data_IF_756723204258
#
_entry.id   IF_756723204258
#
_cell.length_a   1.000
_cell.length_b   1.000
_cell.length_c   1.000
_cell.angle_alpha   90.00
_cell.angle_beta   90.00
_cell.angle_gamma   90.00
#
_symmetry.space_group_name_H-M   'P 1'
#
loop_
_entity.id
_entity.type
_entity.pdbx_description
1 polymer ?
#
# COMPACT_ATOMS: atom_id res chain seq x y z
N UNK A 1 24.58 2.92 -21.84
CA UNK A 1 23.72 3.79 -21.23
C UNK A 1 24.69 4.08 -19.94
N UNK A 2 25.35 5.76 -20.19
CA UNK A 2 26.42 6.27 -19.44
C UNK A 2 25.21 6.05 -17.89
N UNK A 3 26.32 5.54 -17.11
CA UNK A 3 25.87 4.78 -15.53
C UNK A 3 26.15 6.00 -14.79
N UNK A 4 25.43 6.66 -14.03
CA UNK A 4 25.83 7.89 -12.88
C UNK A 4 26.06 7.63 -11.74
N UNK A 5 27.09 6.56 -11.81
CA UNK A 5 27.13 6.34 -10.16
C UNK A 5 27.85 6.96 -8.99
N UNK A 6 27.97 8.29 -9.36
CA UNK A 6 28.11 9.37 -8.40
C UNK A 6 26.32 9.51 -7.63
N UNK A 7 25.31 9.56 -8.24
CA UNK A 7 23.90 9.19 -7.97
C UNK A 7 23.66 8.35 -6.98
N UNK A 8 24.25 7.28 -7.07
CA UNK A 8 24.18 6.27 -6.12
C UNK A 8 24.08 6.75 -4.65
N UNK A 9 23.03 6.01 -3.83
CA UNK A 9 23.11 6.47 -2.40
C UNK A 9 24.30 6.18 -1.66
N UNK A 10 24.93 7.15 -0.92
CA UNK A 10 26.12 7.03 0.20
C UNK A 10 26.12 5.72 0.72
N UNK A 11 24.47 5.31 1.41
CA UNK A 11 24.33 4.52 2.32
C UNK A 11 24.30 3.59 2.23
N UNK A 12 24.22 3.01 0.64
CA UNK A 12 24.35 1.78 -0.25
C UNK A 12 26.22 1.36 -0.69
N UNK A 13 26.79 3.02 -0.72
CA UNK A 13 28.40 2.80 -1.09
C UNK A 13 29.03 2.57 0.22
N UNK A 14 28.66 2.17 1.05
CA UNK A 14 29.52 1.88 2.27
C UNK A 14 29.28 0.41 2.42
N UNK A 15 28.59 0.10 2.06
CA UNK A 15 28.05 -1.32 2.24
C UNK A 15 29.29 -2.44 1.17
N UNK A 16 29.80 -3.80 1.53
CA UNK A 16 30.35 -5.00 0.84
C UNK A 16 29.25 -5.87 0.35
N UNK A 17 28.33 -5.16 -0.41
CA UNK A 17 27.44 -5.82 -1.39
C UNK A 17 27.36 -5.71 -2.88
N UNK A 18 28.30 -5.40 -3.75
CA UNK A 18 28.76 -5.07 -5.02
C UNK A 18 29.07 -6.21 -5.67
N UNK A 19 28.79 -5.98 -6.90
CA UNK A 19 29.92 -6.74 -8.01
C UNK A 19 29.52 -5.97 -9.32
N UNK A 20 30.20 -6.24 -9.89
CA UNK A 20 30.49 -5.70 -11.68
C UNK A 20 29.08 -6.51 -12.49
N UNK A 21 28.87 -6.24 -13.51
CA UNK A 21 28.03 -7.34 -14.41
C UNK A 21 28.35 -7.33 -16.03
N UNK A 22 28.03 -8.48 -16.43
CA UNK A 22 28.17 -8.37 -17.87
C UNK A 22 26.32 -8.84 -18.91
N UNK A 23 26.28 -8.07 -19.77
CA UNK A 23 25.12 -8.71 -20.30
C UNK A 23 25.11 -9.30 -21.78
N UNK A 24 24.40 -10.69 -21.42
CA UNK A 24 24.14 -11.45 -21.99
C UNK A 24 23.45 -11.76 -23.03
N UNK A 25 23.41 -12.08 -24.51
CA UNK A 25 21.96 -12.12 -25.26
C UNK A 25 21.44 -12.97 -25.34
N UNK A 26 20.02 -12.58 -24.91
CA UNK A 26 18.96 -13.58 -24.60
C UNK A 26 19.43 -15.02 -25.73
N UNK A 27 19.03 -15.88 -24.50
CA UNK A 27 19.08 -17.22 -24.55
C UNK A 27 18.14 -18.05 -25.64
N UNK A 28 17.12 -16.82 -25.56
CA UNK A 28 15.75 -17.48 -27.25
C UNK A 28 15.21 -16.46 -27.65
N UNK A 29 14.95 -16.18 -29.15
CA UNK A 29 14.69 -14.86 -29.38
C UNK A 29 13.37 -14.51 -28.83
N UNK A 30 12.86 -12.81 -28.51
CA UNK A 30 11.76 -12.68 -27.45
C UNK A 30 12.22 -12.65 -26.10
N UNK A 31 13.10 -13.60 -25.68
CA UNK A 31 13.72 -12.60 -24.38
C UNK A 31 14.27 -11.60 -23.94
N UNK A 32 14.24 -11.39 -22.39
CA UNK A 32 15.14 -10.07 -21.96
C UNK A 32 16.50 -10.91 -22.22
N UNK A 33 17.53 -9.87 -22.12
CA UNK A 33 19.17 -9.94 -22.08
C UNK A 33 19.44 -10.35 -20.78
N UNK A 34 19.95 -11.29 -20.42
CA UNK A 34 20.36 -11.65 -18.87
C UNK A 34 21.67 -10.77 -18.74
N UNK A 35 21.49 -10.50 -17.00
CA UNK A 35 22.37 -9.58 -16.28
C UNK A 35 23.09 -10.61 -15.50
N UNK A 36 24.61 -11.25 -15.46
CA UNK A 36 25.22 -12.26 -14.98
C UNK A 36 26.13 -11.07 -13.89
N UNK A 37 26.17 -11.73 -12.50
CA UNK A 37 26.87 -10.57 -11.56
C UNK A 37 28.45 -11.29 -11.62
N UNK A 38 29.35 -10.73 -11.31
CA UNK A 38 31.21 -11.12 -11.76
C UNK A 38 31.39 -10.48 -10.45
N UNK A 39 32.22 -11.25 -9.68
CA UNK A 39 33.18 -10.37 -8.52
C UNK A 39 34.52 -9.76 -9.48
N UNK A 40 34.74 -8.73 -8.72
CA UNK A 40 35.87 -8.10 -10.05
C UNK A 40 37.31 -8.46 -9.52
N UNK A 41 37.21 -9.09 -8.18
CA UNK A 41 38.32 -9.66 -7.84
C UNK A 41 38.88 -10.57 -8.27
N UNK A 42 37.82 -11.54 -8.46
CA UNK A 42 38.61 -13.15 -8.66
C UNK A 42 38.02 -13.59 -10.37
N UNK A 43 37.30 -12.74 -11.07
CA UNK A 43 37.28 -12.53 -12.23
C UNK A 43 35.77 -13.82 -12.32
N UNK A 44 35.11 -14.62 -11.39
CA UNK A 44 34.24 -15.38 -11.66
C UNK A 44 32.73 -14.52 -11.12
N UNK A 45 31.85 -15.62 -11.39
CA UNK A 45 30.51 -15.50 -10.77
C UNK A 45 30.32 -14.74 -9.96
N UNK A 46 29.48 -14.13 -9.31
CA UNK A 46 29.11 -13.53 -8.24
C UNK A 46 27.86 -14.12 -7.79
N UNK A 47 26.66 -14.46 -6.85
CA UNK A 47 26.20 -15.19 -6.58
C UNK A 47 25.18 -14.03 -5.10
N UNK A 48 24.04 -14.43 -5.56
CA UNK A 48 22.93 -13.56 -4.41
C UNK A 48 22.98 -14.03 -2.96
N UNK A 49 22.84 -15.54 -3.31
CA UNK A 49 23.18 -16.12 -2.25
C UNK A 49 24.56 -16.21 -1.23
N UNK A 50 25.70 -15.97 -2.04
CA UNK A 50 26.97 -15.97 -0.79
C UNK A 50 27.80 -14.77 -0.96
N UNK A 51 27.82 -14.13 -0.12
CA UNK A 51 28.09 -12.88 0.24
C UNK A 51 29.58 -12.71 0.27
N UNK A 52 30.27 -14.18 0.16
CA UNK A 52 32.21 -14.10 0.22
C UNK A 52 32.50 -14.08 -1.40
N UNK A 53 31.38 -14.01 -2.45
CA UNK A 53 31.20 -13.58 -4.15
C UNK A 53 31.46 -11.93 -4.05
N UNK A 54 31.04 -11.13 -3.11
CA UNK A 54 30.51 -9.85 -3.07
C UNK A 54 31.86 -9.08 -2.94
N UNK A 55 32.13 -7.98 -2.96
CA UNK A 55 32.77 -6.87 -2.63
C UNK A 55 32.48 -5.56 -2.68
N UNK A 56 33.16 -4.56 -2.30
CA UNK A 56 32.85 -3.26 -1.94
C UNK A 56 32.64 -2.55 -3.25
N UNK A 57 31.80 -1.22 -3.17
CA UNK A 57 31.21 -0.11 -4.08
C UNK A 57 32.69 0.19 -4.91
N UNK A 58 33.53 0.96 -3.77
CA UNK A 58 35.20 1.18 -4.48
C UNK A 58 35.24 0.04 -5.52
N UNK A 59 35.77 -1.14 -5.18
CA UNK A 59 36.29 -2.37 -6.01
C UNK A 59 35.77 -2.72 -7.07
N UNK A 60 34.17 -2.33 -7.19
CA UNK A 60 33.39 -2.69 -8.57
C UNK A 60 33.06 -1.26 -9.16
N UNK A 61 33.36 -0.14 -8.34
CA UNK A 61 33.39 1.18 -9.48
C UNK A 61 35.15 1.16 -10.30
N UNK A 62 36.35 0.77 -9.21
CA UNK A 62 37.46 0.80 -10.33
C UNK A 62 37.68 0.10 -10.94
N UNK A 63 36.92 -1.17 -10.99
CA UNK A 63 36.80 -2.27 -12.20
C UNK A 63 36.19 -1.77 -13.31
N UNK A 64 35.25 -1.18 -13.15
CA UNK A 64 34.22 -0.96 -14.21
C UNK A 64 35.03 0.13 -15.10
N UNK A 65 35.67 1.25 -14.35
CA UNK A 65 36.50 2.16 -15.14
C UNK A 65 37.88 1.63 -15.86
N UNK A 66 38.17 0.93 -15.22
CA UNK A 66 39.72 0.13 -15.57
C UNK A 66 39.27 -0.66 -16.90
N UNK A 67 38.10 -1.28 -16.93
CA UNK A 67 37.65 -2.65 -17.80
C UNK A 67 36.50 -2.48 -18.47
N UNK A 68 36.50 -2.25 -19.78
CA UNK A 68 35.44 -2.08 -20.80
C UNK A 68 34.80 -2.98 -20.73
N UNK A 69 34.95 -4.34 -20.56
CA UNK A 69 34.16 -5.68 -20.69
C UNK A 69 32.97 -5.60 -19.78
N UNK A 70 32.57 -4.69 -18.95
CA UNK A 70 31.73 -4.71 -17.62
C UNK A 70 30.47 -3.72 -18.26
N UNK A 71 29.34 -3.92 -18.10
CA UNK A 71 28.07 -3.27 -18.57
C UNK A 71 27.45 -2.11 -17.31
N UNK A 72 28.14 -2.48 -16.30
CA UNK A 72 28.06 -1.71 -15.12
C UNK A 72 28.44 -2.18 -13.48
N UNK A 73 27.85 -1.57 -12.07
CA UNK A 73 27.47 -2.43 -10.80
C UNK A 73 26.44 -2.30 -10.09
N UNK A 74 26.21 -3.83 -10.09
CA UNK A 74 25.15 -4.36 -9.38
C UNK A 74 25.33 -4.48 -7.76
N UNK A 75 24.04 -4.33 -6.99
CA UNK A 75 23.89 -4.51 -5.85
C UNK A 75 23.33 -5.79 -5.06
N UNK A 76 23.88 -6.49 -3.97
CA UNK A 76 23.17 -7.28 -3.87
C UNK A 76 22.13 -7.38 -2.64
N UNK A 77 21.21 -7.74 -2.40
CA UNK A 77 20.00 -7.44 -1.15
C UNK A 77 20.29 -8.86 -0.17
N UNK A 78 20.23 -8.07 1.03
CA UNK A 78 20.60 -8.90 2.21
C UNK A 78 20.03 -8.23 3.76
N UNK A 79 17.86 -8.07 3.39
CA UNK A 79 17.34 -8.51 4.20
C UNK A 79 17.06 -6.68 4.60
N UNK A 80 18.08 -5.88 4.61
CA UNK A 80 17.85 -4.84 5.39
C UNK A 80 17.43 -3.50 4.29
N UNK A 81 17.18 -3.68 3.44
CA UNK A 81 16.92 -2.83 2.06
C UNK A 81 15.74 -4.08 0.93
N UNK A 82 14.90 -3.38 1.11
CA UNK A 82 13.44 -3.89 -0.31
C UNK A 82 13.94 -3.03 -1.64
N UNK A 83 14.20 -3.98 -2.85
CA UNK A 83 14.29 -3.51 -3.92
C UNK A 83 13.24 -3.69 -4.78
N UNK A 84 12.62 -2.06 -5.32
CA UNK A 84 11.24 -2.57 -6.01
C UNK A 84 11.56 -2.83 -7.85
N UNK A 85 11.10 -3.49 -8.52
CA UNK A 85 11.48 -3.27 -9.98
C UNK A 85 10.38 -3.28 -10.81
N UNK A 86 10.05 -2.33 -11.72
CA UNK A 86 8.67 -2.40 -12.55
C UNK A 86 9.40 -2.13 -14.10
N UNK A 87 9.31 -3.40 -14.91
CA UNK A 87 9.61 -3.17 -16.14
C UNK A 87 8.44 -2.76 -17.15
N UNK A 88 8.93 -2.55 -17.98
CA UNK A 88 8.24 -2.28 -19.98
C UNK A 88 7.26 -1.08 -19.52
N UNK A 89 7.21 -0.10 -18.71
CA UNK A 89 7.02 1.04 -18.73
C UNK A 89 7.62 2.62 -19.15
N UNK A 90 7.92 2.40 -20.33
CA UNK A 90 8.95 3.46 -20.90
C UNK A 90 8.07 4.86 -21.16
N UNK A 91 6.80 4.83 -21.77
CA UNK A 91 5.95 6.15 -21.43
C UNK A 91 5.46 6.34 -20.19
N UNK A 92 4.99 5.76 -19.07
CA UNK A 92 5.07 6.21 -17.69
C UNK A 92 6.47 6.83 -17.40
N UNK A 93 7.60 6.35 -17.73
CA UNK A 93 9.02 6.97 -17.49
C UNK A 93 8.83 8.41 -17.92
N UNK A 94 8.47 8.89 -19.44
CA UNK A 94 8.42 10.08 -20.02
C UNK A 94 7.59 10.79 -19.73
N UNK A 95 6.19 10.03 -19.32
CA UNK A 95 4.86 11.01 -18.79
C UNK A 95 5.56 11.59 -16.85
N UNK A 96 6.19 10.86 -16.45
CA UNK A 96 6.62 10.96 -15.44
C UNK A 96 7.73 12.03 -15.13
N UNK A 97 8.84 12.27 -16.14
CA UNK A 97 10.01 13.43 -16.49
C UNK A 97 9.20 14.53 -17.12
N UNK A 98 8.11 14.56 -17.86
CA UNK A 98 7.40 16.02 -18.45
C UNK A 98 6.60 16.03 -17.23
N UNK A 99 5.76 15.54 -16.33
CA UNK A 99 4.82 16.52 -15.22
C UNK A 99 5.44 15.23 -13.97
N UNK A 100 6.36 15.05 -13.22
CA UNK A 100 6.34 14.52 -11.98
C UNK A 100 5.42 14.82 -10.57
N UNK A 101 4.38 15.69 -10.92
CA UNK A 101 3.44 16.15 -9.91
C UNK A 101 2.06 15.17 -10.16
N UNK A 102 2.26 14.71 -11.65
CA UNK A 102 0.69 14.22 -11.82
C UNK A 102 0.42 12.93 -11.38
N UNK A 103 -0.67 13.10 -10.35
CA UNK A 103 -1.47 11.89 -9.63
C UNK A 103 -1.72 10.64 -10.34
N UNK A 104 -2.05 11.37 -11.53
CA UNK A 104 -2.03 9.82 -12.49
C UNK A 104 -1.60 8.95 -12.92
N UNK A 105 -0.17 9.05 -12.85
CA UNK A 105 1.27 8.51 -12.74
C UNK A 105 1.44 7.74 -11.84
N UNK A 106 1.72 6.21 -12.11
CA UNK A 106 2.20 4.86 -11.82
C UNK A 106 3.39 5.69 -10.66
N UNK A 107 4.32 6.26 -11.37
CA UNK A 107 5.71 6.61 -11.30
C UNK A 107 5.64 7.78 -9.87
N UNK A 108 4.25 8.72 -9.98
CA UNK A 108 4.02 9.51 -8.66
C UNK A 108 3.34 8.90 -7.29
N UNK A 109 2.34 7.98 -7.98
CA UNK A 109 1.86 7.03 -6.71
C UNK A 109 2.87 5.99 -5.99
N UNK A 110 3.78 5.43 -6.94
CA UNK A 110 4.64 4.89 -5.93
C UNK A 110 5.87 5.44 -4.71
N UNK A 111 6.20 6.97 -6.10
CA UNK A 111 7.54 7.66 -5.54
C UNK A 111 6.99 8.49 -3.75
N UNK A 112 5.12 8.30 -3.92
CA UNK A 112 4.67 8.85 -2.45
C UNK A 112 4.48 7.55 -1.24
N UNK A 113 4.09 6.26 -1.83
CA UNK A 113 4.51 5.24 -0.73
C UNK A 113 5.65 5.15 -0.65
N UNK A 114 6.58 4.88 -1.22
CA UNK A 114 8.64 5.16 -1.07
C UNK A 114 8.98 6.05 0.09
N UNK A 115 7.94 7.13 0.55
CA UNK A 115 8.76 8.30 0.89
C UNK A 115 9.49 8.85 0.01
N UNK A 116 9.73 9.08 -0.62
CA UNK A 116 10.52 9.56 -1.90
C UNK A 116 11.81 9.08 -1.33
N UNK A 117 12.15 7.86 -1.43
CA UNK A 117 13.33 7.20 -1.10
C UNK A 117 13.92 7.39 -2.84
N UNK A 118 15.27 6.49 -2.28
CA UNK A 118 16.09 6.46 -4.05
C UNK A 118 15.04 5.98 -5.49
N UNK A 119 14.90 6.48 -6.32
CA UNK A 119 14.08 5.73 -7.04
C UNK A 119 15.09 6.33 -8.72
N UNK A 120 15.41 5.14 -9.77
CA UNK A 120 16.30 5.29 -10.61
C UNK A 120 15.06 4.89 -12.12
N UNK A 121 15.73 5.55 -13.37
CA UNK A 121 15.76 4.36 -14.72
C UNK A 121 16.48 3.27 -14.43
N UNK A 122 15.97 1.89 -14.89
CA UNK A 122 16.41 0.98 -14.94
C UNK A 122 17.36 0.70 -16.09
N UNK A 123 18.35 -0.21 -16.11
CA UNK A 123 19.80 -0.58 -17.32
C UNK A 123 19.09 -0.36 -18.27
N UNK A 124 17.82 -0.80 -18.73
CA UNK A 124 17.47 -1.49 -20.02
C UNK A 124 16.59 0.23 -20.42
N UNK A 125 16.43 1.23 -19.31
CA UNK A 125 15.73 2.57 -20.34
C UNK A 125 14.26 1.99 -20.36
N UNK A 126 13.52 0.94 -20.21
CA UNK A 126 12.58 0.78 -20.41
C UNK A 126 11.56 0.67 -18.93
N UNK A 127 11.77 0.32 -18.14
CA UNK A 127 11.60 0.06 -16.07
C UNK A 127 12.68 1.28 -15.20
N UNK A 128 12.22 0.64 -14.22
CA UNK A 128 12.40 1.65 -13.12
C UNK A 128 12.61 0.81 -11.91
N UNK A 129 13.61 1.31 -10.92
CA UNK A 129 14.30 0.35 -9.96
C UNK A 129 13.76 1.57 -8.79
N UNK A 130 13.44 1.03 -7.40
CA UNK A 130 13.17 2.02 -6.00
C UNK A 130 13.64 0.92 -5.19
N UNK A 131 14.23 1.72 -3.88
CA UNK A 131 15.24 0.75 -2.95
C UNK A 131 14.58 2.04 -1.76
N UNK A 132 14.55 0.90 -1.03
CA UNK A 132 13.71 0.99 0.72
C UNK A 132 14.40 0.55 1.96
N UNK A 133 14.44 1.34 2.89
CA UNK A 133 14.78 0.17 3.77
C UNK A 133 13.48 -0.38 4.44
N UNK A 134 14.09 -1.71 4.98
CA UNK A 134 12.91 -2.62 5.58
C UNK A 134 13.01 -3.90 5.16
N UNK A 135 12.49 -4.82 5.95
CA UNK A 135 12.45 -5.96 5.83
C UNK A 135 11.06 -6.49 5.20
N UNK A 136 11.51 -7.18 4.06
CA UNK A 136 10.01 -7.88 2.75
C UNK A 136 9.85 -9.36 3.64
N UNK A 137 8.48 -9.16 4.22
CA UNK A 137 7.96 -10.07 4.64
C UNK A 137 6.99 -11.41 4.10
N UNK A 138 6.74 -11.15 2.70
CA UNK A 138 5.94 -11.60 1.64
C UNK A 138 6.73 -12.70 1.05
N UNK A 139 6.17 -13.65 0.80
CA UNK A 139 6.58 -14.78 0.12
C UNK A 139 6.68 -14.94 -1.52
N UNK A 140 5.52 -13.99 -2.11
CA UNK A 140 5.45 -13.81 -3.77
C UNK A 140 6.14 -12.64 -3.84
N UNK A 141 7.16 -12.63 -4.71
CA UNK A 141 8.25 -11.39 -5.15
C UNK A 141 7.33 -10.66 -6.49
N UNK A 142 6.73 -11.63 -7.53
CA UNK A 142 6.85 -11.16 -8.39
C UNK A 142 5.54 -11.84 -9.23
N UNK A 143 5.04 -11.06 -10.14
CA UNK A 143 3.53 -10.55 -11.03
C UNK A 143 3.55 -9.94 -12.62
N UNK A 144 3.56 -10.28 -13.19
CA UNK A 144 4.03 -9.45 -14.42
C UNK A 144 5.48 -8.83 -14.95
N UNK A 145 5.19 -7.60 -14.76
CA UNK A 145 6.14 -6.52 -14.90
C UNK A 145 6.52 -5.93 -13.03
N UNK A 146 5.66 -6.33 -12.59
CA UNK A 146 6.55 -5.97 -11.03
C UNK A 146 7.73 -7.50 -10.24
N UNK A 147 8.37 -6.35 -9.51
CA UNK A 147 9.19 -7.19 -8.92
C UNK A 147 9.44 -6.56 -7.41
N UNK A 148 9.49 -7.02 -6.37
CA UNK A 148 10.11 -6.47 -5.28
C UNK A 148 10.92 -8.19 -4.75
N UNK A 149 11.72 -7.17 -3.74
CA UNK A 149 12.85 -8.47 -3.03
C UNK A 149 13.67 -7.90 -1.93
N UNK A 150 13.93 -8.56 -0.98
CA UNK A 150 14.46 -8.23 0.41
C UNK A 150 16.22 -8.74 0.46
N UNK A 151 16.32 -10.25 -0.55
CA UNK A 151 17.34 -10.80 -0.04
C UNK A 151 17.43 -10.92 -1.90
N UNK A 152 18.58 -12.48 -1.86
CA UNK A 152 18.52 -13.32 -3.08
C UNK A 152 18.42 -12.72 -4.69
N UNK A 153 19.00 -11.25 -4.72
CA UNK A 153 18.82 -10.97 -5.70
C UNK A 153 19.70 -9.76 -5.97
N UNK A 154 20.27 -9.22 -7.33
CA UNK A 154 21.19 -8.03 -7.67
C UNK A 154 20.07 -6.77 -8.20
N UNK A 155 20.31 -6.07 -8.43
CA UNK A 155 20.03 -4.92 -9.00
C UNK A 155 20.94 -4.12 -9.89
N UNK A 156 20.75 -4.39 -11.12
CA UNK A 156 22.30 -3.32 -11.91
C UNK A 156 22.08 -2.17 -11.76
N UNK A 157 22.43 -1.25 -10.91
CA UNK A 157 22.13 0.19 -10.87
C UNK A 157 22.70 0.98 -11.60
N UNK A 158 22.04 2.29 -11.85
CA UNK A 158 22.76 3.10 -12.68
C UNK A 158 22.66 4.43 -12.43
N UNK A 159 22.54 5.00 -11.39
CA UNK A 159 22.39 5.98 -10.74
C UNK A 159 21.60 7.28 -12.04
N UNK A 160 20.88 7.05 -12.79
CA UNK A 160 20.11 7.60 -13.24
C UNK A 160 18.86 8.12 -12.56
N UNK A 161 18.91 9.19 -11.82
CA UNK A 161 17.75 9.72 -10.97
C UNK A 161 16.57 9.65 -11.27
N UNK A 162 15.05 9.23 -11.16
CA UNK A 162 14.00 10.08 -11.51
C UNK A 162 13.58 10.99 -10.64
N UNK A 163 13.71 10.70 -9.45
CA UNK A 163 13.15 11.86 -8.44
C UNK A 163 14.66 12.63 -8.05
N UNK A 164 14.59 13.70 -7.01
CA UNK A 164 15.59 14.73 -6.82
C UNK A 164 16.26 13.98 -5.55
N UNK A 165 15.64 12.81 -4.67
CA UNK A 165 16.16 12.14 -3.94
C UNK A 165 17.79 11.24 -3.90
N UNK A 166 18.46 11.18 -3.17
CA UNK A 166 19.81 10.46 -3.11
C UNK A 166 19.75 9.55 -1.76
N UNK A 167 18.84 9.87 -1.15
CA UNK A 167 18.68 8.90 0.37
C UNK A 167 17.59 7.84 0.09
N UNK A 168 17.81 6.98 0.73
CA UNK A 168 17.01 5.75 1.15
C UNK A 168 16.10 5.77 2.13
N UNK A 169 15.00 6.04 2.32
CA UNK A 169 13.78 6.28 3.26
C UNK A 169 13.31 4.78 3.86
N UNK A 170 13.18 4.69 5.25
CA UNK A 170 12.17 3.66 5.77
C UNK A 170 10.81 3.78 5.51
N UNK A 171 10.20 2.72 4.61
CA UNK A 171 9.11 2.20 4.26
C UNK A 171 8.65 1.72 5.47
N UNK A 172 7.36 2.57 5.76
CA UNK A 172 6.29 2.20 6.73
C UNK A 172 5.45 0.94 6.37
N UNK A 173 4.83 -0.15 7.72
CA UNK A 173 4.58 -1.66 6.96
C UNK A 173 3.07 -1.44 6.26
N UNK A 174 2.46 -0.25 6.69
CA UNK A 174 1.22 0.45 5.88
C UNK A 174 1.58 0.51 4.31
N UNK A 175 2.33 1.11 3.96
CA UNK A 175 3.15 1.61 2.63
C UNK A 175 3.64 -0.08 1.64
N UNK A 176 4.09 -0.79 2.87
CA UNK A 176 4.68 -1.84 2.22
C UNK A 176 3.79 -3.10 1.65
N UNK A 177 3.00 -2.99 2.75
CA UNK A 177 1.50 -3.91 2.33
C UNK A 177 0.90 -3.32 0.69
N UNK A 178 0.55 -1.60 1.06
CA UNK A 178 -0.35 -1.20 -0.10
C UNK A 178 0.63 -1.59 -1.54
N UNK A 179 2.03 -1.41 -1.77
CA UNK A 179 2.63 -1.85 -3.06
C UNK A 179 2.56 -3.69 -3.02
N UNK A 180 2.68 -4.33 -2.12
CA UNK A 180 2.60 -5.74 -2.00
C UNK A 180 1.30 -5.92 -2.68
N UNK A 181 0.01 -5.90 -2.31
CA UNK A 181 -1.06 -5.93 -2.65
C UNK A 181 -1.40 -5.25 -4.28
N UNK A 182 -1.12 -4.03 -4.24
CA UNK A 182 -1.20 -3.30 -5.62
C UNK A 182 0.02 -3.99 -6.60
N UNK A 183 0.72 -4.53 -6.34
CA UNK A 183 1.80 -5.05 -7.28
C UNK A 183 2.05 -6.62 -7.59
N UNK A 184 2.62 -7.26 -6.76
CA UNK A 184 3.12 -8.81 -6.53
C UNK A 184 2.01 -9.62 -6.00
N UNK A 185 1.28 -9.07 -5.21
CA UNK A 185 0.27 -9.42 -4.34
C UNK A 185 -0.74 -10.13 -5.43
N UNK A 186 -0.45 -11.55 -5.31
CA UNK A 186 -2.39 -12.13 -5.61
C UNK A 186 -3.45 -11.49 -5.66
N UNK A 187 -3.91 -10.99 -6.40
CA UNK A 187 -5.48 -11.07 -6.51
C UNK A 187 -6.29 -12.61 -6.09
N UNK A 188 -7.10 -12.46 -5.02
CA UNK A 188 -8.06 -13.54 -5.21
C UNK A 188 -9.06 -13.06 -6.15
N UNK A 189 -8.71 -14.32 -6.99
CA UNK A 189 -9.38 -15.15 -8.47
C UNK A 189 -10.47 -15.96 -7.52
N UNK A 190 -11.60 -14.71 -7.82
CA UNK A 190 -12.91 -15.70 -7.38
C UNK A 190 -13.35 -16.97 -8.49
N UNK A 191 -12.45 -17.90 -8.47
CA UNK A 191 -12.86 -19.15 -8.91
C UNK A 191 -13.78 -19.79 -8.11
N UNK A 192 -15.12 -20.17 -9.02
CA UNK A 192 -15.98 -21.14 -8.07
C UNK A 192 -15.29 -22.10 -7.89
N UNK A 193 -15.39 -22.82 -6.25
CA UNK A 193 -14.87 -23.78 -5.76
C UNK A 193 -16.28 -24.13 -5.31
N UNK A 194 -16.39 -25.67 -6.31
CA UNK A 194 -17.44 -26.56 -5.76
C UNK A 194 -17.57 -26.42 -4.08
N UNK A 195 -19.11 -26.63 -3.57
CA UNK A 195 -18.90 -26.90 -2.62
C UNK A 195 -18.71 -28.00 -1.83
N UNK A 196 -17.71 -28.12 -0.93
CA UNK A 196 -17.41 -28.75 0.52
C UNK A 196 -17.80 -27.77 1.54
N UNK A 197 -18.66 -28.34 2.56
CA UNK A 197 -19.13 -27.35 3.73
C UNK A 197 -18.21 -27.49 4.75
N UNK A 198 -17.56 -26.07 4.66
CA UNK A 198 -16.30 -26.19 5.62
C UNK A 198 -17.33 -23.96 5.15
N UNK A 199 -17.75 -23.54 6.80
CA UNK A 199 -18.07 -22.40 7.15
C UNK A 199 -16.87 -21.27 6.65
N UNK A 200 -17.01 -20.26 5.74
CA UNK A 200 -16.45 -18.93 5.74
C UNK A 200 -15.77 -18.81 7.04
N UNK A 201 -14.60 -18.47 6.73
CA UNK A 201 -14.14 -17.72 8.00
C UNK A 201 -13.94 -16.28 7.63
N UNK A 202 -14.53 -15.39 8.37
CA UNK A 202 -14.47 -14.08 8.02
C UNK A 202 -13.36 -13.17 7.84
N UNK A 203 -13.65 -12.19 7.46
CA UNK A 203 -12.35 -11.20 7.50
C UNK A 203 -11.10 -11.50 8.20
N UNK A 204 -9.44 -11.46 7.48
CA UNK A 204 -9.09 -11.38 7.89
C UNK A 204 -8.25 -10.01 8.55
N UNK A 205 -8.85 -9.15 9.20
CA UNK A 205 -8.51 -8.27 9.95
C UNK A 205 -8.23 -8.32 11.06
N UNK A 206 -7.19 -7.72 11.50
CA UNK A 206 -6.58 -7.20 13.09
C UNK A 206 -8.16 -7.00 13.35
N UNK A 207 -8.22 -7.43 15.39
CA UNK A 207 -9.05 -6.56 15.91
C UNK A 207 -8.55 -4.96 15.56
N UNK A 208 -7.21 -4.50 15.93
CA UNK A 208 -7.02 -3.03 15.60
C UNK A 208 -7.33 -2.35 14.60
N UNK A 209 -7.07 -3.51 13.09
CA UNK A 209 -7.46 -2.61 11.98
C UNK A 209 -8.83 -2.66 12.20
N UNK A 210 -9.64 -3.60 12.59
CA UNK A 210 -11.27 -3.81 12.52
C UNK A 210 -11.73 -2.12 13.27
N UNK A 211 -11.45 -2.44 14.76
CA UNK A 211 -11.90 -0.68 15.21
C UNK A 211 -11.26 0.08 14.70
N UNK A 212 -10.13 0.57 14.09
CA UNK A 212 -9.63 1.87 13.24
C UNK A 212 -10.49 2.23 11.96
N UNK A 213 -11.05 0.42 11.22
CA UNK A 213 -12.05 1.15 9.92
C UNK A 213 -12.90 1.75 10.40
N UNK A 214 -13.76 1.28 11.78
CA UNK A 214 -15.26 1.26 12.20
C UNK A 214 -14.98 2.69 12.60
N UNK A 215 -14.24 2.75 13.45
CA UNK A 215 -14.37 4.29 13.96
C UNK A 215 -13.79 5.66 12.85
N UNK A 216 -12.79 5.13 12.15
CA UNK A 216 -13.07 6.29 10.92
C UNK A 216 -14.25 5.82 9.80
N UNK A 217 -15.25 5.33 9.89
CA UNK A 217 -16.42 5.00 9.23
C UNK A 217 -17.90 6.41 9.30
N UNK A 218 -18.59 6.51 8.44
CA UNK A 218 -19.32 7.68 8.79
C UNK A 218 -19.92 7.38 10.13
N UNK A 219 -20.23 6.42 10.91
CA UNK A 219 -20.90 6.32 12.13
C UNK A 219 -19.58 6.30 13.10
N UNK A 220 -18.73 6.47 12.66
CA UNK A 220 -17.56 6.66 13.81
C UNK A 220 -17.60 7.60 14.68
N UNK A 221 -18.35 8.72 14.70
CA UNK A 221 -18.58 9.32 16.01
C UNK A 221 -19.11 8.50 16.77
N UNK A 222 -20.34 8.16 16.53
CA UNK A 222 -21.19 7.13 16.99
C UNK A 222 -20.78 5.74 17.95
N UNK A 223 -19.73 5.60 17.10
CA UNK A 223 -19.01 4.14 17.72
C UNK A 223 -18.39 4.50 18.70
N UNK A 224 -17.42 5.72 18.32
CA UNK A 224 -16.62 5.90 19.94
C UNK A 224 -17.02 6.63 20.84
N UNK A 225 -17.92 6.76 20.82
CA UNK A 225 -19.01 7.18 22.11
C UNK A 225 -19.76 6.41 22.58
N UNK A 226 -20.04 5.59 22.36
CA UNK A 226 -20.27 3.99 22.62
C UNK A 226 -18.80 3.22 23.05
N UNK A 227 -17.58 3.16 22.10
CA UNK A 227 -17.13 2.72 22.92
C UNK A 227 -16.14 2.98 24.21
N UNK A 228 -16.59 4.36 24.14
CA UNK A 228 -16.38 5.28 25.51
C UNK A 228 -17.18 5.59 26.68
N UNK A 229 -18.49 4.41 26.60
CA UNK A 229 -19.78 4.40 27.34
C UNK A 229 -20.20 5.81 27.51
N UNK A 230 -20.25 6.61 26.54
CA UNK A 230 -21.12 7.35 26.04
C UNK A 230 -22.06 7.38 25.17
N UNK A 231 -23.14 7.03 25.63
CA UNK A 231 -24.32 7.21 24.91
C UNK A 231 -25.54 7.59 25.16
N UNK A 232 -26.76 7.59 24.45
CA UNK A 232 -28.24 8.49 24.73
C UNK A 232 -29.20 7.06 24.09
N UNK A 233 -28.63 6.30 24.79
CA UNK A 233 -29.80 5.05 25.18
C UNK A 233 -30.96 5.24 26.49
N UNK A 234 -32.01 4.49 26.46
CA UNK A 234 -32.74 4.42 27.93
C UNK A 234 -31.91 3.76 28.67
N UNK A 235 -31.12 2.79 28.28
CA UNK A 235 -30.61 2.01 29.29
C UNK A 235 -29.12 1.22 28.33
N UNK A 236 -27.98 0.74 29.38
CA UNK A 236 -26.78 0.15 29.06
C UNK A 236 -27.08 -0.37 28.45
N UNK A 237 -28.06 -1.19 28.24
CA UNK A 237 -28.38 -2.61 27.78
C UNK A 237 -28.23 -2.66 26.06
N UNK A 238 -29.26 -1.55 25.73
CA UNK A 238 -29.57 -0.60 24.56
C UNK A 238 -28.44 -0.49 23.94
N UNK A 239 -27.37 0.26 24.51
CA UNK A 239 -25.96 0.59 24.24
C UNK A 239 -25.07 -0.65 23.65
N UNK A 240 -25.27 -1.85 24.65
CA UNK A 240 -24.35 -2.84 24.25
C UNK A 240 -25.10 -3.63 23.39
N UNK A 241 -26.40 -3.67 22.84
CA UNK A 241 -26.84 -4.37 21.72
C UNK A 241 -25.83 -3.32 20.48
N UNK A 242 -26.57 -2.33 20.54
CA UNK A 242 -25.92 -1.06 19.89
C UNK A 242 -24.63 -1.12 18.79
N UNK A 243 -23.81 -1.17 20.26
CA UNK A 243 -22.32 -1.78 20.04
C UNK A 243 -22.47 -3.09 19.21
N UNK A 244 -22.97 -4.22 19.52
CA UNK A 244 -22.66 -5.44 18.84
C UNK A 244 -23.22 -5.37 18.10
N UNK A 245 -24.00 -4.76 17.21
CA UNK A 245 -24.67 -4.36 15.62
C UNK A 245 -23.49 -3.76 14.92
N UNK A 246 -22.79 -2.61 15.20
CA UNK A 246 -21.75 -2.85 14.92
C UNK A 246 -20.85 -3.36 14.85
N UNK A 247 -20.44 -4.18 15.54
CA UNK A 247 -19.26 -4.97 15.53
C UNK A 247 -19.80 -5.85 14.52
N UNK A 248 -20.90 -6.59 14.88
CA UNK A 248 -21.17 -7.79 13.76
C UNK A 248 -21.49 -7.34 12.35
N UNK A 249 -21.62 -5.93 11.75
CA UNK A 249 -21.28 -5.71 10.73
C UNK A 249 -19.91 -6.01 10.56
N UNK A 250 -19.16 -5.16 11.05
CA UNK A 250 -17.47 -5.04 10.95
C UNK A 250 -16.47 -6.04 11.07
N UNK A 251 -17.16 -6.77 11.96
CA UNK A 251 -15.94 -8.37 12.12
C UNK A 251 -17.01 -9.06 11.16
N UNK A 252 -17.54 -9.27 10.56
CA UNK A 252 -18.35 -10.13 9.56
C UNK A 252 -19.27 -11.60 10.03
N UNK A 253 -19.53 -11.07 11.41
CA UNK A 253 -20.16 -11.43 12.57
C UNK A 253 -19.52 -12.80 13.11
N UNK A 254 -18.21 -12.33 12.82
CA UNK A 254 -17.05 -13.50 13.93
C UNK A 254 -17.23 -12.72 15.41
N UNK A 255 -17.81 -13.89 16.26
CA UNK A 255 -18.29 -13.81 17.81
C UNK A 255 -17.07 -13.87 18.39
N UNK A 256 -16.26 -14.18 18.15
CA UNK A 256 -15.05 -14.29 19.06
C UNK A 256 -14.49 -12.87 18.74
N UNK A 257 -14.10 -12.19 17.82
CA UNK A 257 -13.79 -10.91 17.53
C UNK A 257 -14.65 -10.25 18.06
N UNK A 258 -16.05 -10.02 18.03
CA UNK A 258 -17.01 -9.25 18.64
C UNK A 258 -16.70 -8.84 20.16
N UNK A 259 -16.75 -10.05 20.92
CA UNK A 259 -16.53 -10.62 22.35
C UNK A 259 -14.84 -10.18 22.69
N UNK A 260 -13.83 -9.71 22.13
CA UNK A 260 -12.79 -9.76 22.25
C UNK A 260 -12.87 -8.09 22.08
N UNK A 261 -13.59 -7.27 21.10
CA UNK A 261 -13.69 -5.88 20.80
C UNK A 261 -14.31 -4.88 22.52
N UNK A 262 -15.21 -5.79 22.48
CA UNK A 262 -16.43 -5.11 23.34
C UNK A 262 -15.73 -5.11 24.82
N UNK A 263 -14.82 -6.12 25.46
CA UNK A 263 -14.05 -6.21 26.62
C UNK A 263 -13.13 -4.78 26.71
N UNK A 264 -12.75 -4.53 25.43
CA UNK A 264 -11.58 -3.22 25.35
C UNK A 264 -12.36 -2.06 25.69
N UNK A 265 -13.88 -1.92 25.61
CA UNK A 265 -14.45 -0.87 25.51
C UNK A 265 -14.90 -0.69 26.60
N UNK A 266 -15.11 0.88 27.20
CA UNK A 266 -16.12 1.11 28.49
C UNK A 266 -17.37 0.56 29.01
N UNK A 267 -18.53 0.41 27.82
CA UNK A 267 -19.75 -0.83 28.31
C UNK A 267 -19.18 -1.92 29.15
N UNK A 268 -17.48 -2.22 28.83
CA UNK A 268 -17.41 -3.87 29.50
C UNK A 268 -17.79 -3.67 31.09
N UNK A 269 -18.51 -4.79 31.25
CA UNK A 269 -18.78 -4.78 33.15
C UNK A 269 -19.28 -6.44 33.31
N UNK A 270 -19.44 -6.43 34.57
CA UNK A 270 -19.70 -7.85 35.35
C UNK A 270 -20.55 -8.69 34.54
N UNK A 271 -21.97 -7.47 34.67
CA UNK A 271 -22.97 -8.38 33.64
C UNK A 271 -22.81 -9.22 32.66
N UNK A 272 -21.71 -8.65 32.09
CA UNK A 272 -21.49 -9.51 30.88
C UNK A 272 -21.10 -11.13 30.41
N UNK A 273 -20.10 -11.08 31.99
CA UNK A 273 -19.70 -12.86 31.75
C UNK A 273 -20.78 -13.22 32.75
N UNK A 274 -22.15 -12.84 33.31
CA UNK A 274 -23.16 -13.49 34.39
C UNK A 274 -23.69 -14.57 33.47
N UNK A 275 -23.78 -15.76 34.06
CA UNK A 275 -24.61 -16.54 33.50
C UNK A 275 -26.08 -16.41 33.87
N UNK A 276 -26.92 -17.36 32.66
CA UNK A 276 -28.15 -16.96 32.62
C UNK A 276 -28.96 -18.37 31.68
N UNK A 277 -28.94 -19.37 32.44
CA UNK A 277 -29.21 -20.70 31.66
C UNK A 277 -27.75 -21.10 30.94
N UNK A 278 -27.59 -21.61 29.98
CA UNK A 278 -26.90 -22.41 28.91
C UNK A 278 -25.92 -21.40 28.65
N UNK A 279 -26.36 -19.73 28.62
CA UNK A 279 -25.00 -19.04 27.85
C UNK A 279 -25.14 -17.69 28.87
N UNK A 280 -23.90 -17.00 28.55
CA UNK A 280 -23.50 -15.33 29.27
C UNK A 280 -24.79 -14.40 28.88
N UNK A 281 -24.63 -13.31 29.52
CA UNK A 281 -25.32 -11.88 28.78
C UNK A 281 -24.54 -11.56 27.63
N UNK A 282 -23.65 -11.45 27.68
CA UNK A 282 -22.88 -10.90 26.47
C UNK A 282 -23.08 -11.92 25.38
N UNK A 283 -22.44 -13.57 25.19
CA UNK A 283 -23.10 -14.27 24.44
C UNK A 283 -24.68 -14.41 23.82
N UNK A 284 -25.95 -14.13 24.36
CA UNK A 284 -27.36 -13.88 23.76
C UNK A 284 -26.87 -12.19 23.14
N UNK A 285 -25.86 -11.30 23.65
CA UNK A 285 -26.23 -9.86 23.21
C UNK A 285 -25.46 -9.94 21.84
N UNK A 286 -24.04 -11.25 21.74
CA UNK A 286 -23.73 -10.79 20.58
C UNK A 286 -24.31 -11.42 19.23
N UNK A 287 -25.14 -12.81 19.98
CA UNK A 287 -25.75 -13.74 19.21
C UNK A 287 -27.40 -12.93 18.26
N UNK A 288 -27.73 -12.13 19.23
CA UNK A 288 -28.96 -11.30 19.28
C UNK A 288 -27.93 -10.21 17.86
N UNK A 289 -27.07 -9.55 17.91
CA UNK A 289 -26.83 -8.92 16.78
C UNK A 289 -26.20 -9.57 15.78
N UNK A 290 -26.03 -10.80 15.62
CA UNK A 290 -25.73 -11.12 14.76
C UNK A 290 -26.56 -11.80 13.58
N UNK A 291 -27.97 -12.46 14.61
CA UNK A 291 -28.74 -12.75 14.08
C UNK A 291 -29.66 -11.54 13.47
N UNK A 292 -29.83 -10.36 13.82
CA UNK A 292 -30.17 -8.70 13.47
C UNK A 292 -29.58 -8.00 11.91
N UNK A 293 -28.26 -8.65 12.16
CA UNK A 293 -27.42 -7.63 11.23
C UNK A 293 -27.45 -8.73 9.86
N UNK A 294 -27.95 -7.76 8.34
CA UNK A 294 -28.48 -8.80 7.52
C UNK A 294 -27.39 -8.42 6.31
N UNK A 295 -25.88 -7.68 6.57
CA UNK A 295 -25.15 -6.89 5.81
C UNK A 295 -24.39 -6.85 6.34
N UNK A 296 -22.42 -7.58 6.07
CA UNK A 296 -21.56 -7.35 6.76
C UNK A 296 -20.44 -6.36 5.85
N UNK A 297 -19.38 -6.38 6.70
CA UNK A 297 -17.90 -5.49 5.62
C UNK A 297 -17.66 -6.34 5.12
N UNK A 298 -17.72 -6.28 4.02
CA UNK A 298 -16.46 -7.07 2.76
C UNK A 298 -15.24 -6.50 2.32
N UNK A 299 -14.21 -6.66 2.96
CA UNK A 299 -12.72 -6.03 2.79
C UNK A 299 -12.77 -6.07 1.40
N UNK A 300 -13.17 -7.08 0.43
CA UNK A 300 -13.15 -7.34 -0.98
C UNK A 300 -13.55 -6.95 -1.56
N UNK A 301 -14.65 -6.12 -1.28
CA UNK A 301 -15.71 -4.85 -1.90
C UNK A 301 -14.78 -3.51 -1.76
N UNK A 302 -14.11 -2.42 -2.60
CA UNK A 302 -14.17 -1.50 -2.94
C UNK A 302 -14.92 -0.80 -1.89
N UNK A 303 -14.76 -0.28 -0.73
CA UNK A 303 -15.57 0.45 0.45
C UNK A 303 -16.26 1.13 -0.69
N UNK A 304 -17.31 1.42 -1.34
CA UNK A 304 -17.75 2.50 -2.00
C UNK A 304 -17.65 4.33 -0.84
N UNK A 305 -17.64 5.18 -1.59
CA UNK A 305 -17.60 6.61 -0.61
C UNK A 305 -18.94 6.42 0.48
N UNK A 306 -19.58 5.42 -0.43
CA UNK A 306 -21.25 5.76 0.57
C UNK A 306 -20.81 4.46 1.71
N UNK A 307 -19.86 3.54 1.92
CA UNK A 307 -19.89 2.79 3.17
C UNK A 307 -18.49 3.31 3.81
N UNK A 308 -17.68 4.09 3.43
CA UNK A 308 -16.76 4.41 4.33
C UNK A 308 -17.25 5.72 4.85
N UNK A 309 -17.97 7.17 3.96
CA UNK A 309 -17.97 8.18 4.02
C UNK A 309 -19.46 8.78 4.33
N UNK A 310 -20.47 7.44 4.34
CA UNK A 310 -22.42 7.81 4.34
C UNK A 310 -22.52 8.92 3.32
N UNK A 311 -22.41 8.97 2.40
CA UNK A 311 -22.78 9.71 1.20
C UNK A 311 -23.01 9.04 0.43
N UNK A 312 -24.35 9.36 -0.19
CA UNK A 312 -25.42 8.56 -1.15
C UNK A 312 -24.56 9.36 -2.54
N UNK A 313 -23.73 8.98 -3.72
CA UNK A 313 -23.40 9.60 -4.54
C UNK A 313 -24.35 10.28 -5.43
N UNK A 314 -26.21 9.53 -5.42
CA UNK A 314 -27.33 10.21 -6.17
C UNK A 314 -27.16 11.46 -5.44
N UNK A 315 -27.10 12.35 -3.96
CA UNK A 315 -27.23 13.18 -3.60
C UNK A 315 -26.21 13.83 -3.93
N UNK A 316 -24.83 13.70 -3.81
CA UNK A 316 -24.11 14.24 -3.88
C UNK A 316 -23.97 15.36 -5.64
N UNK A 317 -24.49 14.11 -5.88
CA UNK A 317 -24.64 14.32 -8.12
C UNK A 317 -25.89 15.49 -7.70
N UNK A 318 -26.54 15.25 -7.08
CA UNK A 318 -27.94 16.33 -7.26
C UNK A 318 -27.87 17.14 -6.18
N UNK A 319 -26.77 17.48 -5.49
CA UNK A 319 -26.55 18.93 -5.01
C UNK A 319 -25.48 19.67 -5.96
N UNK A 320 -24.68 18.84 -6.22
CA UNK A 320 -23.76 19.77 -7.45
C UNK A 320 -24.30 20.12 -8.62
N UNK A 321 -25.35 19.11 -9.45
CA UNK A 321 -26.32 19.54 -10.48
C UNK A 321 -27.74 21.14 -9.94
N UNK A 322 -27.96 20.82 -8.78
CA UNK A 322 -28.66 21.96 -8.20
C UNK A 322 -27.70 23.25 -8.38
N UNK A 323 -26.59 22.84 -7.79
CA UNK A 323 -25.22 23.80 -7.65
C UNK A 323 -25.18 24.72 -9.04
N UNK A 324 -24.96 23.50 -9.36
CA UNK A 324 -24.76 24.23 -11.29
C UNK A 324 -25.80 24.80 -12.01
N UNK A 325 -26.98 24.50 -11.48
CA UNK A 325 -28.04 24.78 -12.37
C UNK A 325 -28.68 26.26 -12.03
N UNK A 326 -28.49 26.52 -10.63
CA UNK A 326 -28.34 27.91 -10.28
C UNK A 326 -27.42 28.64 -10.46
N UNK A 327 -25.99 28.77 -10.92
CA UNK A 327 -25.01 29.02 -11.14
C UNK A 327 -24.99 28.90 -13.35
N UNK A 328 -25.67 28.70 -13.69
CA UNK A 328 -25.95 28.77 -15.07
C UNK A 328 -27.00 29.41 -15.49
N UNK A 329 -28.02 29.84 -14.50
CA UNK A 329 -28.87 30.67 -14.97
C UNK A 329 -28.37 32.31 -14.80
N UNK A 330 -27.73 32.37 -14.53
CA UNK A 330 -26.72 33.87 -14.38
C UNK A 330 -26.02 34.31 -15.60
N UNK A 331 -26.53 34.42 -16.84
CA UNK A 331 -25.46 35.13 -17.80
C UNK A 331 -24.63 36.38 -17.13
N UNK A 332 -23.55 36.53 -17.47
CA UNK A 332 -22.81 37.69 -17.97
C UNK A 332 -21.88 37.36 -16.27
N UNK A 333 -20.39 36.97 -16.60
CA UNK A 333 -19.36 38.33 -15.63
C UNK A 333 -17.87 36.71 -16.03
N UNK A 334 -17.05 38.16 -15.99
CA UNK A 334 -15.94 37.20 -16.20
C UNK A 334 -15.45 37.22 -14.99
N UNK A 335 -15.46 37.35 -13.76
CA UNK A 335 -15.46 37.46 -12.50
C UNK A 335 -15.84 36.46 -11.69
N UNK A 336 -17.33 36.16 -12.32
CA UNK A 336 -18.01 34.75 -12.20
C UNK A 336 -16.78 33.28 -12.58
N UNK A 337 -16.30 33.24 -13.48
CA UNK A 337 -15.22 32.05 -13.69
C UNK A 337 -14.23 31.34 -12.67
N UNK A 338 -13.80 32.87 -12.29
CA UNK A 338 -12.59 33.07 -11.02
C UNK A 338 -13.47 32.52 -9.82
N UNK A 339 -14.53 32.78 -9.23
CA UNK A 339 -15.18 32.36 -8.63
C UNK A 339 -15.60 30.84 -8.12
N UNK A 340 -16.20 30.33 -9.89
CA UNK A 340 -15.98 28.77 -10.03
C UNK A 340 -14.77 27.90 -9.80
N UNK A 341 -13.87 28.29 -10.04
CA UNK A 341 -12.63 27.76 -9.81
C UNK A 341 -11.90 27.86 -8.47
N UNK A 342 -12.10 28.95 -7.78
CA UNK A 342 -11.88 29.08 -6.42
C UNK A 342 -12.49 28.33 -5.61
N UNK A 343 -13.95 27.82 -5.78
CA UNK A 343 -14.98 27.35 -5.27
C UNK A 343 -14.46 25.69 -5.20
N UNK A 344 -14.24 25.39 -6.53
CA UNK A 344 -13.91 24.31 -6.86
C UNK A 344 -12.53 24.00 -6.20
N UNK A 345 -11.74 24.56 -6.41
CA UNK A 345 -9.97 24.75 -5.64
C UNK A 345 -10.12 24.37 -4.17
N UNK A 346 -11.21 25.24 -3.42
CA UNK A 346 -11.43 25.21 -1.91
C UNK A 346 -12.14 23.68 -1.71
N UNK A 347 -13.03 23.46 -2.35
CA UNK A 347 -13.51 21.99 -2.30
C UNK A 347 -12.46 20.83 -2.28
N UNK A 348 -11.41 21.17 -3.46
CA UNK A 348 -10.33 20.22 -3.13
C UNK A 348 -9.55 20.44 -2.01
N UNK A 349 -9.28 21.71 -1.96
CA UNK A 349 -8.64 21.94 -0.63
C UNK A 349 -9.12 21.19 0.67
N UNK A 350 -10.18 21.62 1.07
CA UNK A 350 -11.46 20.88 1.94
C UNK A 350 -11.49 19.47 2.50
N UNK A 351 -11.47 18.80 0.89
CA UNK A 351 -10.93 17.41 0.90
C UNK A 351 -9.31 16.51 1.41
N UNK A 352 -8.85 17.38 0.90
CA UNK A 352 -7.15 17.22 1.36
C UNK A 352 -7.04 17.67 2.86
N UNK A 353 -7.44 18.62 3.43
CA UNK A 353 -7.32 18.77 4.56
C UNK A 353 -7.98 17.91 5.97
N UNK A 354 -9.11 17.80 5.36
CA UNK A 354 -9.45 16.32 6.14
C UNK A 354 -8.99 15.05 6.54
N UNK A 355 -8.15 15.05 5.67
CA UNK A 355 -7.22 13.85 5.91
C UNK A 355 -6.49 13.58 6.75
N UNK A 356 -5.72 15.26 7.43
CA UNK A 356 -4.94 15.04 8.16
C UNK A 356 -5.58 15.94 9.32
N UNK A 357 -6.43 15.68 10.00
CA UNK A 357 -6.27 15.82 11.61
C UNK A 357 -6.98 14.76 12.01
#
# INVERSE_FOLDING_TARGET
MITNINNIPKELTKLKQWCVFKIQPPRKEGQHKGKIPINPITGKGASSNDSTTWCSFETASNALKQNNNYDGVGFFFNNDYIGIDIDDIPEEIEKFKHNPTNPNSLIYWLNGLIAHSYLEVSQSGKGIHAIVKGKYPFDTNRRGSYEIYGKERFFALTGNILNTQKEIKLISKKNLRELYISTVGKKQNNTPVETRNSIPTGNNLSIDEIINKMCASSNGVKIKHLMNGEYDYTSQSEADIALCDYLAFWTNKDAEKMDAIFRQTKLMRPKWDKKDGASTYGQRTIDKAITGTTETFNSSRDATAKDVYGFNKDTETKALKHSFKKFILTKDDKIKRNSIYNVVRNCQIFCVNRSFS
#
